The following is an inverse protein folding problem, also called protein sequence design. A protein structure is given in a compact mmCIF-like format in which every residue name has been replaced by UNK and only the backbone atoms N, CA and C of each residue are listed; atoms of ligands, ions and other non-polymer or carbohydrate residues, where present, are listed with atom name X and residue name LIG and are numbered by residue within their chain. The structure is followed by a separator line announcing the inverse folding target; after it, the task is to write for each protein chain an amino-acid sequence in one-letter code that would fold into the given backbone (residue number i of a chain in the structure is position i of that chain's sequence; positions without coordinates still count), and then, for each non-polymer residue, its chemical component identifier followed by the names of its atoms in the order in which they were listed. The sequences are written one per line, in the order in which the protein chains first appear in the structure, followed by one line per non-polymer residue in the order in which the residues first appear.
data_IF_475942959375
#
_entry.id   IF_475942959375
#
_cell.length_a   1.000
_cell.length_b   1.000
_cell.length_c   1.000
_cell.angle_alpha   90.00
_cell.angle_beta   90.00
_cell.angle_gamma   90.00
#
_symmetry.space_group_name_H-M   'P 1'
#
loop_
_entity.id
_entity.type
_entity.pdbx_description
1 polymer ?
#
# COMPACT_ATOMS: atom_id res chain seq x y z
N UNK A 1 -13.34 -6.40 12.30
CA UNK A 1 -13.81 -7.30 11.46
C UNK A 1 -14.15 -8.69 11.72
N UNK A 2 -12.79 -9.46 12.68
CA UNK A 2 -13.24 -10.88 12.85
C UNK A 2 -14.14 -11.59 14.23
N UNK A 3 -14.44 -9.96 14.97
CA UNK A 3 -15.16 -10.52 15.89
C UNK A 3 -16.67 -10.84 16.00
N UNK A 4 -16.81 -10.31 14.60
CA UNK A 4 -18.47 -10.26 14.24
C UNK A 4 -18.50 -10.99 12.80
N UNK A 5 -17.57 -11.58 12.41
CA UNK A 5 -16.97 -12.13 10.82
C UNK A 5 -17.76 -11.14 9.67
N UNK A 6 -17.38 -9.31 10.01
CA UNK A 6 -17.89 -8.79 8.46
C UNK A 6 -16.86 -8.75 7.74
N UNK A 7 -17.02 -8.30 6.39
CA UNK A 7 -16.89 -8.24 5.45
C UNK A 7 -16.58 -6.61 5.14
N UNK A 8 -15.50 -6.07 5.46
CA UNK A 8 -15.29 -4.74 5.27
C UNK A 8 -14.47 -4.62 4.01
N UNK A 9 -15.26 -4.02 2.98
CA UNK A 9 -14.35 -2.97 2.17
C UNK A 9 -14.26 -1.01 2.35
N UNK A 10 -12.78 -1.00 2.23
CA UNK A 10 -12.39 0.07 2.63
C UNK A 10 -11.73 1.07 0.90
N UNK A 11 -12.13 1.86 0.95
CA UNK A 11 -11.46 2.74 -0.60
C UNK A 11 -10.70 4.11 0.62
N UNK A 12 -9.76 4.11 0.21
CA UNK A 12 -8.60 5.29 0.83
C UNK A 12 -7.61 5.87 -0.04
N UNK A 13 -6.86 6.63 0.28
CA UNK A 13 -5.46 7.26 -0.70
C UNK A 13 -4.60 7.16 0.50
N UNK A 14 -4.66 6.90 1.74
CA UNK A 14 -4.15 7.13 3.24
C UNK A 14 -3.62 5.64 3.50
N UNK A 15 -1.93 5.40 2.66
CA UNK A 15 -1.23 4.60 2.94
C UNK A 15 -1.00 4.07 4.36
N UNK A 16 -1.04 4.58 5.16
CA UNK A 16 -0.62 4.74 6.89
C UNK A 16 -1.88 3.78 7.17
N UNK A 17 -3.16 4.11 6.87
CA UNK A 17 -4.33 3.44 7.23
C UNK A 17 -4.20 2.05 6.45
N UNK A 18 -4.12 1.59 5.11
CA UNK A 18 -3.82 0.86 4.23
C UNK A 18 -2.48 -0.39 4.65
N UNK A 19 -1.30 0.39 5.53
CA UNK A 19 -0.47 -0.67 5.94
C UNK A 19 -0.78 -1.17 7.36
N UNK A 20 -1.85 -0.57 7.96
CA UNK A 20 -1.90 -1.06 9.28
C UNK A 20 -3.13 -2.08 9.30
N UNK A 21 -4.14 -1.94 8.62
CA UNK A 21 -5.52 -2.47 8.77
C UNK A 21 -5.52 -3.62 7.64
N UNK A 22 -5.12 -3.67 6.38
CA UNK A 22 -5.26 -4.01 4.88
C UNK A 22 -4.63 -5.55 4.72
N UNK A 23 -5.85 -6.25 5.01
CA UNK A 23 -5.45 -7.47 4.53
C UNK A 23 -5.38 -8.06 3.32
N UNK A 24 -6.27 -7.24 2.25
CA UNK A 24 -6.42 -7.71 0.78
C UNK A 24 -6.68 -6.16 -0.02
N UNK A 25 -5.49 -5.94 -0.66
CA UNK A 25 -5.68 -4.56 -1.45
C UNK A 25 -5.59 -4.67 -2.55
N UNK A 26 -6.38 -3.84 -3.18
CA UNK A 26 -6.16 -3.65 -4.71
C UNK A 26 -6.00 -2.21 -5.25
N UNK A 27 -5.06 -2.12 -5.79
CA UNK A 27 -4.84 -0.96 -6.22
C UNK A 27 -5.61 -0.38 -7.78
N UNK A 28 -5.68 0.38 -7.87
CA UNK A 28 -6.65 1.02 -8.94
C UNK A 28 -6.29 2.12 -9.90
N UNK A 29 -5.83 2.06 -11.25
CA UNK A 29 -4.86 2.78 -11.79
C UNK A 29 -5.97 2.95 -13.44
N UNK A 30 -6.23 3.97 -13.58
CA UNK A 30 -6.91 4.92 -14.64
C UNK A 30 -8.17 3.65 -14.67
N UNK A 31 -9.22 3.64 -13.83
CA UNK A 31 -10.18 2.43 -14.20
C UNK A 31 -10.05 1.45 -14.12
N UNK A 32 -9.07 0.83 -14.17
CA UNK A 32 -8.32 -1.04 -14.29
C UNK A 32 -7.61 -1.36 -12.59
N UNK A 33 -8.00 -2.63 -12.13
CA UNK A 33 -7.41 -3.48 -11.48
C UNK A 33 -6.02 -3.44 -11.81
N UNK A 34 -5.03 -2.45 -11.24
CA UNK A 34 -3.82 -2.80 -11.79
C UNK A 34 -2.79 -3.27 -10.76
N UNK A 35 -3.35 -3.86 -9.42
CA UNK A 35 -2.21 -4.78 -8.79
C UNK A 35 -3.29 -5.28 -7.59
N UNK A 36 -3.19 -6.15 -7.15
CA UNK A 36 -3.69 -6.64 -5.91
C UNK A 36 -2.34 -7.79 -5.35
N UNK A 37 -2.54 -7.52 -4.07
CA UNK A 37 -2.03 -8.23 -3.18
C UNK A 37 -2.21 -7.67 -1.82
N UNK A 38 -0.90 -8.43 -0.62
CA UNK A 38 -1.53 -7.89 0.62
C UNK A 38 -0.54 -6.33 1.17
N UNK A 39 -0.19 -6.00 2.38
CA UNK A 39 0.02 -5.05 3.03
C UNK A 39 1.82 -5.18 2.41
N UNK A 40 2.04 -6.63 2.99
CA UNK A 40 3.91 -7.07 2.69
C UNK A 40 4.26 -6.73 1.25
N UNK A 41 3.14 -7.77 0.71
CA UNK A 41 3.57 -7.63 -0.96
C UNK A 41 3.91 -6.07 -1.84
N UNK A 42 3.29 -5.31 -1.29
CA UNK A 42 3.00 -3.90 -2.09
C UNK A 42 5.02 -3.18 -1.42
N UNK A 43 5.28 -3.47 -0.72
CA UNK A 43 6.48 -3.04 -0.51
C UNK A 43 7.62 -3.49 -1.54
N UNK A 44 7.24 -4.45 -1.99
CA UNK A 44 8.35 -5.65 -2.95
C UNK A 44 7.59 -5.44 -4.38
N UNK A 45 6.48 -4.48 -4.63
CA UNK A 45 5.53 -4.71 -5.82
C UNK A 45 7.18 -4.29 -6.74
N UNK A 46 7.01 -4.61 -8.25
CA UNK A 46 7.60 -4.73 -9.36
C UNK A 46 7.27 -3.18 -9.77
N UNK A 47 5.80 -2.76 -9.79
CA UNK A 47 5.00 -2.27 -10.41
C UNK A 47 5.43 -0.83 -10.44
N UNK A 48 5.54 0.20 -11.36
CA UNK A 48 5.81 1.57 -11.22
C UNK A 48 5.11 2.16 -10.75
N UNK A 49 3.66 2.08 -11.41
CA UNK A 49 2.60 3.21 -10.80
C UNK A 49 2.71 3.05 -9.39
N UNK A 50 2.15 2.08 -8.81
CA UNK A 50 2.15 1.46 -7.25
C UNK A 50 3.36 2.04 -6.85
N UNK A 51 4.48 2.06 -7.22
CA UNK A 51 5.91 2.27 -6.32
C UNK A 51 5.67 4.31 -6.19
N UNK A 52 5.10 4.31 -7.51
CA UNK A 52 5.40 6.25 -7.48
C UNK A 52 4.06 6.67 -6.84
N UNK A 53 3.13 5.36 -7.00
CA UNK A 53 1.97 6.46 -5.82
C UNK A 53 2.33 6.20 -4.50
N UNK A 54 3.33 5.07 -3.99
CA UNK A 54 3.49 4.64 -2.46
C UNK A 54 4.23 5.58 -2.05
N UNK A 55 5.47 5.99 -2.95
CA UNK A 55 6.69 6.44 -2.54
C UNK A 55 6.25 8.54 -2.77
N UNK A 56 5.09 8.58 -3.25
CA UNK A 56 4.95 9.84 -2.94
C UNK A 56 3.92 10.47 -1.64
N UNK A 57 3.26 9.02 -0.97
CA UNK A 57 2.66 8.89 -0.07
C UNK A 57 3.92 9.51 1.17
N UNK A 58 3.36 10.17 1.88
CA UNK A 58 4.17 10.08 3.46
C UNK A 58 5.02 9.08 3.99
N UNK A 59 4.86 7.74 2.97
CA UNK A 59 5.92 6.23 3.27
C UNK A 59 7.28 6.61 2.70
N UNK A 60 7.20 7.57 1.27
CA UNK A 60 9.05 7.42 0.59
C UNK A 60 9.89 8.13 1.92
N UNK A 61 9.08 9.56 2.76
CA UNK A 61 9.80 9.96 3.75
C UNK A 61 10.33 9.32 4.83
N UNK A 62 9.34 8.12 5.15
CA UNK A 62 9.72 7.26 5.70
C UNK A 62 10.67 6.32 5.10
N UNK A 63 10.30 5.47 4.19
CA UNK A 63 11.31 4.14 3.39
C UNK A 63 12.83 5.29 3.33
N UNK A 64 12.86 6.57 2.97
CA UNK A 64 14.05 7.01 3.04
C UNK A 64 14.66 7.68 4.58
N UNK A 65 14.10 7.25 5.82
CA UNK A 65 14.68 7.16 7.04
C UNK A 65 15.19 5.83 7.31
N UNK A 66 14.87 4.73 6.73
CA UNK A 66 14.93 3.36 6.59
C UNK A 66 16.31 2.64 6.07
N UNK A 67 16.74 3.38 5.12
CA UNK A 67 17.73 3.33 4.25
C UNK A 67 18.99 4.58 4.57
N UNK A 68 19.86 4.29 5.78
CA UNK A 68 20.77 5.44 6.09
C UNK A 68 21.78 5.58 4.83
N UNK A 69 21.83 6.99 3.91
CA UNK A 69 22.92 7.09 3.28
C UNK A 69 24.34 6.47 3.37
N UNK A 70 24.49 5.62 2.22
CA UNK A 70 25.92 4.26 2.53
C UNK A 70 25.49 3.48 1.88
N UNK A 71 25.69 2.70 0.46
CA UNK A 71 26.04 2.45 -1.06
C UNK A 71 25.91 2.95 -1.86
#
# INVERSE_FOLDING_TARGET
TQEYGITTIINTHDMNSVMEIGEKIVYIHEGRKWWEGTKEEILHARNRELNDFVFASAMAKRAKQMTPDGE
#
